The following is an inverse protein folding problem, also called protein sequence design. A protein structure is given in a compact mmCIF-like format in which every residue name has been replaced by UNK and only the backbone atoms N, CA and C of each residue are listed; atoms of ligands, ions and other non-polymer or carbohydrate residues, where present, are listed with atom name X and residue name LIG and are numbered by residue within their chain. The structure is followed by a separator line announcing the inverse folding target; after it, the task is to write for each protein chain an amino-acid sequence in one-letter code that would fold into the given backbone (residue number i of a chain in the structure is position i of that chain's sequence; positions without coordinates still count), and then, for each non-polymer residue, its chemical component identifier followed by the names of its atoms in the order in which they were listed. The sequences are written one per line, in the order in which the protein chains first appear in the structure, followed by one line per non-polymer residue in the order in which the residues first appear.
data_IF_409611804172
#
_entry.id   IF_409611804172
#
_cell.length_a   1.000
_cell.length_b   1.000
_cell.length_c   1.000
_cell.angle_alpha   90.00
_cell.angle_beta   90.00
_cell.angle_gamma   90.00
#
_symmetry.space_group_name_H-M   'P 1'
#
loop_
_entity.id
_entity.type
_entity.pdbx_description
1 polymer ?
#
# COMPACT_ATOMS: atom_id res chain seq x y z
N UNK A 1 20.12 22.11 10.86
CA UNK A 1 19.16 22.14 10.59
C UNK A 1 18.36 23.38 9.76
N UNK A 2 17.63 23.15 8.74
CA UNK A 2 16.71 23.96 7.80
C UNK A 2 16.08 24.54 8.38
N UNK A 3 15.78 25.77 8.18
CA UNK A 3 14.26 26.79 8.83
C UNK A 3 14.31 26.92 7.39
N UNK A 4 12.50 27.01 7.39
CA UNK A 4 11.71 27.09 6.24
C UNK A 4 10.45 28.11 6.66
N UNK A 5 10.77 29.16 6.03
CA UNK A 5 9.56 30.09 6.02
C UNK A 5 8.40 29.23 5.33
N UNK A 6 6.96 28.90 5.83
CA UNK A 6 6.16 28.42 5.29
C UNK A 6 5.22 29.05 4.58
N UNK A 7 5.33 30.78 4.73
CA UNK A 7 4.68 31.25 3.42
C UNK A 7 5.06 31.76 2.76
N UNK A 8 6.61 31.93 2.43
CA UNK A 8 7.11 32.23 1.16
C UNK A 8 8.07 31.27 0.57
N UNK A 9 8.56 29.77 1.32
CA UNK A 9 9.42 29.02 1.27
C UNK A 9 10.19 29.34 1.11
N UNK A 10 11.33 30.53 1.48
CA UNK A 10 12.71 31.03 2.04
C UNK A 10 13.09 30.02 3.19
N UNK A 11 14.18 28.96 2.77
CA UNK A 11 14.67 27.93 3.40
C UNK A 11 16.26 28.95 4.12
N UNK A 12 16.89 29.06 5.08
CA UNK A 12 18.24 29.28 5.94
C UNK A 12 18.50 28.06 6.59
N UNK A 13 19.62 27.48 6.21
CA UNK A 13 20.45 27.13 6.70
C UNK A 13 20.89 27.63 8.10
N UNK A 14 20.62 26.60 9.03
CA UNK A 14 21.34 26.89 10.61
C UNK A 14 22.02 26.06 11.37
N UNK A 15 23.50 26.25 11.62
CA UNK A 15 24.72 25.72 12.20
C UNK A 15 24.48 25.13 13.54
N UNK A 16 23.67 25.43 13.82
CA UNK A 16 23.70 24.89 15.65
C UNK A 16 22.28 24.67 16.28
N UNK A 17 22.00 24.25 17.68
CA UNK A 17 20.79 24.04 17.94
C UNK A 17 20.49 25.06 18.89
N UNK A 18 19.36 25.73 18.83
CA UNK A 18 19.35 27.31 19.27
C UNK A 18 19.50 27.01 20.97
N UNK A 19 20.17 28.01 21.78
CA UNK A 19 20.14 27.77 23.12
C UNK A 19 18.87 27.90 24.01
N UNK A 20 18.81 27.66 25.20
CA UNK A 20 17.25 27.47 25.79
C UNK A 20 17.10 28.86 26.26
N UNK A 21 15.92 29.29 25.61
CA UNK A 21 15.25 30.76 26.00
C UNK A 21 15.62 31.39 24.79
N UNK A 22 16.04 30.91 23.38
CA UNK A 22 16.29 31.85 22.68
C UNK A 22 14.89 32.57 21.52
N UNK A 23 13.65 32.95 22.50
CA UNK A 23 12.60 33.59 22.10
C UNK A 23 12.60 35.01 22.00
N UNK A 24 13.95 35.81 22.46
CA UNK A 24 13.82 37.18 23.12
C UNK A 24 14.82 37.61 21.93
N UNK A 25 16.14 36.83 20.72
CA UNK A 25 17.14 37.24 21.01
C UNK A 25 17.02 37.35 19.21
N UNK A 26 16.18 36.94 18.66
CA UNK A 26 16.25 36.84 17.15
C UNK A 26 14.55 37.74 16.50
N UNK A 27 13.94 38.71 17.81
CA UNK A 27 12.86 39.37 17.29
C UNK A 27 13.37 41.01 16.24
N UNK A 28 14.62 41.00 15.65
CA UNK A 28 14.99 42.16 15.12
C UNK A 28 15.96 41.28 13.87
N UNK A 29 16.09 40.11 13.03
CA UNK A 29 16.75 39.61 11.96
C UNK A 29 16.09 39.22 11.16
N UNK A 30 14.97 39.34 10.72
CA UNK A 30 13.97 39.20 9.96
C UNK A 30 12.83 40.20 9.35
N UNK A 31 13.14 41.43 10.19
CA UNK A 31 12.28 42.33 9.34
C UNK A 31 12.75 43.16 8.16
N UNK A 32 12.56 42.50 6.81
CA UNK A 32 12.27 42.98 5.35
C UNK A 32 10.99 42.77 4.93
N UNK A 33 10.86 41.39 4.60
CA UNK A 33 10.22 41.33 3.62
C UNK A 33 9.19 39.65 3.97
N UNK A 34 8.59 39.88 4.95
CA UNK A 34 7.09 38.40 4.96
C UNK A 34 6.23 39.36 5.84
N UNK A 35 5.11 39.23 4.86
CA UNK A 35 3.71 40.17 5.83
C UNK A 35 2.56 39.43 6.37
N UNK A 36 3.32 38.11 6.94
CA UNK A 36 2.13 36.77 7.40
C UNK A 36 2.19 36.79 8.99
N UNK A 37 2.69 38.55 10.01
CA UNK A 37 2.50 37.95 11.23
C UNK A 37 1.47 38.51 11.52
N UNK A 38 0.15 37.71 11.60
CA UNK A 38 -0.82 38.07 13.00
C UNK A 38 -1.52 36.86 13.32
N UNK A 39 -0.68 36.20 14.38
CA UNK A 39 -1.33 35.43 15.72
C UNK A 39 -2.62 33.88 14.85
N UNK A 40 -2.48 33.05 14.84
CA UNK A 40 -3.31 32.35 16.19
C UNK A 40 -3.01 30.46 16.04
N UNK A 41 -3.01 29.80 16.51
CA UNK A 41 -3.45 28.76 17.04
C UNK A 41 -2.21 27.50 16.35
N UNK A 42 -1.51 27.20 17.12
CA UNK A 42 -0.87 25.68 17.28
C UNK A 42 -1.83 24.62 17.61
N UNK A 43 -2.13 24.07 16.33
CA UNK A 43 -2.90 22.61 16.43
C UNK A 43 -1.14 21.73 16.31
N UNK A 44 -1.39 20.84 16.64
CA UNK A 44 -0.46 19.24 16.61
C UNK A 44 -0.85 18.92 15.68
N UNK A 45 -0.48 19.14 14.48
CA UNK A 45 -0.14 18.30 12.93
C UNK A 45 0.24 17.24 13.36
N UNK A 46 -0.39 15.97 12.99
CA UNK A 46 0.08 14.95 13.03
C UNK A 46 1.70 14.70 12.09
N UNK A 47 2.74 14.70 12.38
CA UNK A 47 3.67 14.31 11.06
C UNK A 47 3.05 13.84 10.11
N UNK A 48 3.79 13.99 8.65
CA UNK A 48 3.06 13.43 7.83
C UNK A 48 3.94 11.50 7.69
N UNK A 49 3.08 11.31 7.64
CA UNK A 49 3.81 9.58 7.34
C UNK A 49 4.58 9.20 6.16
N UNK A 50 5.71 9.31 6.56
CA UNK A 50 6.79 9.44 5.55
C UNK A 50 6.59 7.26 4.91
N UNK A 51 5.80 6.86 5.38
CA UNK A 51 5.85 4.88 5.46
C UNK A 51 5.40 4.97 4.02
N UNK A 52 4.21 5.56 3.04
CA UNK A 52 3.38 5.36 2.33
C UNK A 52 4.62 4.75 0.78
N UNK A 53 5.33 5.43 0.50
CA UNK A 53 5.64 5.55 -0.70
C UNK A 53 6.15 4.09 -1.46
N UNK A 54 7.48 3.45 0.16
CA UNK A 54 8.01 1.90 -0.10
C UNK A 54 6.94 0.78 -0.71
N UNK A 55 6.28 1.01 -0.11
CA UNK A 55 5.15 -0.28 -0.61
C UNK A 55 4.07 -0.30 -1.66
N UNK A 56 3.95 1.17 -1.75
CA UNK A 56 3.52 1.57 -3.22
C UNK A 56 4.60 0.80 -4.51
N UNK A 57 5.60 1.25 -3.87
CA UNK A 57 6.88 0.89 -4.96
C UNK A 57 7.05 -0.83 -5.31
N UNK A 58 7.28 -1.24 -4.04
CA UNK A 58 7.14 -3.04 -4.02
C UNK A 58 5.75 -3.45 -4.71
N UNK A 59 4.60 -2.80 -4.34
CA UNK A 59 3.27 -3.27 -5.39
C UNK A 59 3.37 -3.33 -6.49
N UNK A 60 3.61 -1.82 -6.99
CA UNK A 60 4.17 -1.56 -8.25
C UNK A 60 4.91 -2.77 -9.18
N UNK A 61 6.33 -3.22 -8.64
CA UNK A 61 6.88 -3.81 -9.00
C UNK A 61 6.46 -5.28 -9.08
N UNK A 62 5.72 -5.49 -7.98
CA UNK A 62 4.97 -7.11 -7.71
C UNK A 62 3.76 -7.14 -9.19
N UNK A 63 2.86 -5.86 -9.37
CA UNK A 63 2.95 -5.74 -10.54
C UNK A 63 3.31 -6.25 -11.90
N UNK A 64 4.24 -5.63 -12.10
CA UNK A 64 4.99 -6.13 -13.27
C UNK A 64 5.44 -7.28 -12.99
N UNK A 65 5.97 -7.65 -12.23
CA UNK A 65 6.39 -8.92 -12.40
C UNK A 65 5.70 -10.57 -12.26
N UNK A 66 4.33 -10.25 -11.45
CA UNK A 66 3.81 -11.12 -11.93
C UNK A 66 2.57 -10.98 -12.05
N UNK A 67 2.30 -10.00 -13.19
CA UNK A 67 1.40 -10.17 -13.78
C UNK A 67 1.10 -11.31 -15.12
N UNK A 68 -0.44 -11.98 -14.64
CA UNK A 68 -0.91 -13.19 -15.44
C UNK A 68 -0.33 -13.37 -17.09
N UNK A 69 -0.50 -12.19 -17.61
CA UNK A 69 -0.23 -12.17 -18.98
C UNK A 69 1.14 -12.67 -19.74
N UNK A 70 1.89 -12.59 -18.47
CA UNK A 70 3.43 -13.24 -18.65
C UNK A 70 3.55 -14.66 -18.60
N UNK A 71 1.99 -15.24 -18.55
CA UNK A 71 2.37 -16.48 -17.98
C UNK A 71 1.23 -17.21 -18.59
N UNK A 72 1.52 -17.88 -19.70
CA UNK A 72 0.63 -18.26 -20.93
C UNK A 72 0.06 -19.96 -20.62
N UNK A 73 0.57 -20.40 -19.55
CA UNK A 73 0.31 -21.48 -18.94
C UNK A 73 -0.70 -21.80 -17.84
N UNK A 74 -0.72 -19.95 -17.50
CA UNK A 74 -1.89 -19.84 -15.73
C UNK A 74 -3.18 -20.27 -16.27
N UNK A 75 -3.61 -21.21 -15.30
CA UNK A 75 -4.90 -21.20 -15.67
C UNK A 75 -5.64 -19.98 -15.04
N UNK A 76 -7.02 -19.87 -15.65
CA UNK A 76 -7.79 -18.30 -16.16
C UNK A 76 -8.22 -17.99 -14.53
N UNK A 77 -9.00 -19.40 -13.94
CA UNK A 77 -9.04 -18.87 -12.48
C UNK A 77 -7.54 -18.40 -11.89
N UNK A 78 -6.77 -19.06 -11.77
CA UNK A 78 -5.31 -18.23 -10.70
C UNK A 78 -5.67 -17.13 -11.42
N UNK A 79 -5.33 -16.80 -12.42
CA UNK A 79 -5.18 -15.69 -13.51
C UNK A 79 -5.76 -14.27 -12.52
N UNK A 80 -7.18 -15.03 -12.82
CA UNK A 80 -8.43 -13.57 -12.03
C UNK A 80 -7.57 -13.99 -10.27
N UNK A 81 -7.85 -14.36 -9.76
CA UNK A 81 -7.24 -14.52 -8.30
C UNK A 81 -5.74 -13.40 -7.96
N UNK A 82 -4.92 -13.63 -8.93
CA UNK A 82 -3.59 -12.88 -8.69
C UNK A 82 -3.93 -12.01 -9.57
N UNK A 83 -5.00 -11.37 -10.45
CA UNK A 83 -5.25 -9.79 -10.48
C UNK A 83 -5.82 -9.21 -9.39
N UNK A 84 -6.56 -9.70 -8.68
CA UNK A 84 -7.26 -9.70 -7.50
C UNK A 84 -6.75 -9.04 -6.72
N UNK A 85 -5.63 -10.30 -5.99
CA UNK A 85 -4.45 -9.53 -5.24
C UNK A 85 -3.57 -8.71 -5.18
N UNK A 86 -3.00 -8.67 -6.99
CA UNK A 86 -2.31 -7.25 -7.13
C UNK A 86 -3.17 -6.15 -7.78
N UNK A 87 -3.94 -6.23 -7.18
CA UNK A 87 -5.38 -5.18 -7.54
C UNK A 87 -4.95 -4.81 -9.82
N UNK A 88 -4.99 -5.88 -10.27
CA UNK A 88 -4.44 -5.82 -11.84
C UNK A 88 -5.98 -6.57 -12.60
N UNK A 89 -7.03 -5.41 -13.34
CA UNK A 89 -7.57 -5.99 -14.43
C UNK A 89 -7.38 -7.15 -15.32
N UNK A 90 -7.68 -8.29 -15.26
CA UNK A 90 -7.04 -9.27 -15.92
C UNK A 90 -8.11 -10.42 -16.16
N UNK A 91 -9.41 -10.29 -15.76
CA UNK A 91 -10.57 -11.16 -16.29
C UNK A 91 -11.96 -10.29 -16.69
N UNK A 92 -12.99 -10.65 -17.54
CA UNK A 92 -14.26 -9.94 -17.52
C UNK A 92 -15.16 -11.02 -17.40
N UNK A 93 -16.11 -10.72 -16.05
CA UNK A 93 -16.11 -9.81 -15.36
C UNK A 93 -14.94 -9.89 -14.31
N UNK A 94 -14.69 -8.87 -14.05
CA UNK A 94 -13.53 -8.44 -13.45
C UNK A 94 -13.29 -8.70 -11.93
N UNK A 95 -12.55 -9.69 -11.42
CA UNK A 95 -12.68 -10.38 -9.80
C UNK A 95 -12.17 -9.11 -8.91
N UNK A 96 -13.12 -8.78 -8.03
CA UNK A 96 -13.14 -7.02 -7.22
C UNK A 96 -12.35 -7.72 -5.96
N UNK A 97 -12.96 -9.13 -5.46
CA UNK A 97 -12.64 -9.58 -4.16
C UNK A 97 -12.62 -10.96 -4.20
N UNK A 98 -11.61 -11.01 -3.09
CA UNK A 98 -11.36 -12.66 -2.92
C UNK A 98 -11.16 -12.70 -0.87
N UNK A 99 -11.72 -13.90 -0.90
CA UNK A 99 -12.03 -14.24 0.67
C UNK A 99 -11.84 -15.64 1.25
N UNK A 100 -11.27 -15.77 1.95
CA UNK A 100 -11.18 -17.27 2.67
C UNK A 100 -11.96 -17.12 3.64
N UNK A 101 -12.99 -18.24 3.56
CA UNK A 101 -13.84 -19.08 4.48
C UNK A 101 -12.97 -19.68 5.57
N UNK A 102 -14.11 -20.23 6.85
CA UNK A 102 -13.34 -20.20 7.81
C UNK A 102 -13.29 -22.03 7.59
N UNK A 103 -13.71 -22.39 6.57
CA UNK A 103 -13.64 -24.29 6.39
C UNK A 103 -12.92 -24.24 5.49
N UNK A 104 -11.84 -23.07 4.78
CA UNK A 104 -11.05 -23.44 3.83
C UNK A 104 -11.20 -23.05 2.92
N UNK A 105 -12.13 -23.16 2.15
CA UNK A 105 -12.64 -22.49 0.88
C UNK A 105 -12.42 -21.01 0.45
N UNK A 106 -12.06 -20.48 -0.88
CA UNK A 106 -11.53 -19.64 -1.55
C UNK A 106 -12.72 -19.18 -2.22
N UNK A 107 -13.85 -18.05 -1.97
CA UNK A 107 -14.26 -17.38 -2.76
C UNK A 107 -13.97 -16.13 -3.01
N UNK A 108 -15.13 -15.45 -4.18
CA UNK A 108 -14.97 -14.19 -4.92
C UNK A 108 -16.11 -13.68 -5.31
N UNK A 109 -15.72 -12.42 -5.52
CA UNK A 109 -16.89 -11.55 -5.94
C UNK A 109 -16.57 -10.88 -7.22
N UNK A 110 -17.40 -10.96 -8.13
CA UNK A 110 -17.27 -9.84 -9.38
C UNK A 110 -17.40 -8.29 -9.17
N UNK A 111 -17.18 -7.49 -10.00
CA UNK A 111 -17.48 -5.89 -10.37
C UNK A 111 -18.68 -6.25 -10.39
N UNK A 112 -19.67 -5.21 -9.82
CA UNK A 112 -21.16 -5.45 -9.73
C UNK A 112 -21.75 -6.74 -8.64
N UNK A 113 -21.36 -7.36 -8.46
CA UNK A 113 -21.84 -8.84 -7.40
C UNK A 113 -22.37 -7.78 -5.98
N UNK A 114 -23.17 -8.35 -5.50
CA UNK A 114 -22.97 -7.72 -3.99
C UNK A 114 -22.33 -8.42 -2.54
N UNK A 115 -21.81 -9.94 -2.90
CA UNK A 115 -21.15 -11.50 -2.51
C UNK A 115 -20.38 -11.77 -3.02
N UNK A 116 -19.43 -12.47 -1.95
CA UNK A 116 -18.44 -13.46 -2.67
C UNK A 116 -18.97 -14.55 -2.77
N UNK A 117 -19.76 -15.00 -3.93
CA UNK A 117 -20.42 -16.43 -4.28
C UNK A 117 -19.49 -17.34 -5.36
N UNK A 118 -18.76 -16.98 -5.88
CA UNK A 118 -17.92 -17.81 -6.60
C UNK A 118 -16.93 -18.71 -5.64
N UNK A 119 -17.12 -20.38 -6.31
CA UNK A 119 -16.20 -21.14 -5.53
C UNK A 119 -14.64 -21.09 -6.83
N UNK A 120 -13.98 -20.47 -5.76
CA UNK A 120 -12.40 -20.35 -6.78
C UNK A 120 -11.24 -21.49 -6.21
N UNK A 121 -11.83 -22.03 -5.26
CA UNK A 121 -10.96 -23.22 -4.94
C UNK A 121 -10.86 -23.33 -3.42
N UNK A 122 -9.71 -23.99 -2.87
CA UNK A 122 -8.97 -23.45 -0.91
C UNK A 122 -7.81 -23.02 -0.97
N UNK A 123 -7.96 -22.60 0.08
CA UNK A 123 -6.72 -21.79 0.76
C UNK A 123 -5.42 -22.63 0.56
N UNK A 124 -5.34 -24.33 0.97
CA UNK A 124 -3.91 -25.07 0.21
C UNK A 124 -3.74 -24.86 -0.93
N UNK A 125 -5.03 -24.66 -1.89
CA UNK A 125 -4.76 -24.33 -3.59
C UNK A 125 -4.12 -23.08 -3.71
N UNK A 126 -4.40 -22.00 -3.28
CA UNK A 126 -3.91 -20.60 -2.94
C UNK A 126 -2.56 -20.71 -2.58
N UNK A 127 -2.15 -20.99 -1.66
CA UNK A 127 -0.90 -21.09 -0.99
C UNK A 127 -0.04 -21.86 -1.88
N UNK A 128 -0.20 -23.18 -2.46
CA UNK A 128 0.40 -23.95 -3.04
C UNK A 128 1.01 -23.10 -4.74
N UNK A 129 -0.45 -22.13 -5.52
CA UNK A 129 -0.36 -22.23 -6.54
C UNK A 129 0.83 -20.49 -6.17
N UNK A 130 0.38 -20.19 -5.33
CA UNK A 130 0.55 -18.93 -4.49
C UNK A 130 2.93 -19.18 -4.87
N UNK A 131 3.19 -19.75 -4.12
CA UNK A 131 4.24 -19.86 -3.89
C UNK A 131 4.79 -21.01 -5.06
N UNK A 132 4.40 -21.63 -6.07
CA UNK A 132 4.64 -21.93 -7.13
C UNK A 132 5.41 -20.87 -8.12
N UNK A 133 4.33 -20.22 -7.85
CA UNK A 133 4.64 -18.25 -8.81
C UNK A 133 5.69 -17.80 -8.46
N UNK A 134 5.61 -17.40 -7.09
CA UNK A 134 6.32 -16.56 -6.33
C UNK A 134 7.99 -16.85 -6.56
N UNK A 135 8.19 -18.07 -6.34
CA UNK A 135 9.74 -18.62 -6.18
C UNK A 135 9.69 -19.04 -7.81
N UNK A 136 9.19 -18.96 -8.93
CA UNK A 136 9.85 -18.95 -10.15
C UNK A 136 11.29 -17.95 -10.56
N UNK A 137 12.26 -18.69 -11.07
CA UNK A 137 13.15 -17.24 -10.85
C UNK A 137 13.15 -16.39 -12.11
N UNK A 138 12.78 -17.03 -13.19
CA UNK A 138 12.20 -15.96 -14.02
C UNK A 138 11.30 -14.72 -13.62
N UNK A 139 10.55 -14.59 -12.63
CA UNK A 139 9.81 -13.48 -12.23
C UNK A 139 11.01 -13.14 -11.30
N UNK A 140 12.34 -13.54 -10.89
CA UNK A 140 13.35 -12.44 -10.30
C UNK A 140 12.53 -11.36 -9.05
N UNK A 141 12.19 -12.04 -8.59
CA UNK A 141 11.67 -11.04 -6.84
C UNK A 141 13.02 -11.07 -5.94
N UNK A 142 13.27 -9.83 -5.80
CA UNK A 142 13.96 -9.66 -4.53
C UNK A 142 13.46 -10.49 -3.11
N UNK A 143 14.42 -10.60 -1.82
CA UNK A 143 13.97 -11.00 -0.92
C UNK A 143 12.78 -10.25 0.04
N UNK A 144 12.48 -8.91 -0.22
CA UNK A 144 11.93 -7.90 0.32
C UNK A 144 10.46 -8.07 -0.85
N UNK A 145 10.23 -8.11 -2.26
CA UNK A 145 9.22 -8.65 -2.45
C UNK A 145 8.56 -9.97 -2.50
N UNK A 146 9.12 -10.91 -2.47
CA UNK A 146 8.83 -12.20 -1.97
C UNK A 146 8.09 -12.18 -0.80
N UNK A 147 8.76 -11.19 0.00
CA UNK A 147 8.03 -11.36 1.56
C UNK A 147 7.11 -10.76 1.77
N UNK A 148 6.87 -9.27 0.66
CA UNK A 148 5.68 -8.85 0.47
C UNK A 148 4.71 -9.47 -0.03
N UNK A 149 4.94 -10.28 -1.13
CA UNK A 149 3.95 -11.30 -2.42
C UNK A 149 3.56 -12.47 -0.99
N UNK A 150 4.26 -12.91 0.10
CA UNK A 150 3.72 -13.38 0.84
C UNK A 150 2.43 -13.17 1.72
N UNK A 151 3.15 -11.88 1.87
CA UNK A 151 2.17 -11.08 2.51
C UNK A 151 0.55 -11.08 2.25
N UNK A 152 0.45 -10.72 0.79
CA UNK A 152 -0.40 -10.42 0.23
C UNK A 152 -1.41 -11.85 0.77
N UNK A 153 -1.13 -12.69 0.18
CA UNK A 153 -1.92 -13.82 0.73
C UNK A 153 -2.30 -13.88 2.51
N UNK A 154 -1.41 -13.79 3.27
CA UNK A 154 -1.32 -14.06 4.70
C UNK A 154 -2.66 -12.86 5.49
N UNK A 155 -2.51 -11.63 4.59
CA UNK A 155 -3.73 -10.89 5.10
C UNK A 155 -4.85 -11.16 4.44
N UNK A 156 -5.35 -12.29 3.65
CA UNK A 156 -6.64 -12.43 3.00
C UNK A 156 -7.74 -12.80 4.06
N UNK A 157 -8.60 -11.41 4.82
CA UNK A 157 -9.75 -11.47 5.66
C UNK A 157 -10.02 -12.82 5.30
N UNK A 158 -10.44 -13.70 7.22
CA UNK A 158 -11.35 -14.66 7.06
C UNK A 158 -12.66 -14.17 6.97
N UNK A 159 -13.06 -14.23 6.19
CA UNK A 159 -14.76 -14.02 6.26
C UNK A 159 -15.88 -14.78 6.83
N UNK A 160 -15.65 -14.30 8.22
CA UNK A 160 -16.87 -14.78 9.15
C UNK A 160 -18.28 -14.84 8.72
N UNK A 161 -18.79 -16.26 8.35
CA UNK A 161 -20.49 -15.87 7.31
C UNK A 161 -21.19 -15.70 8.74
N UNK A 162 -21.61 -13.94 8.54
CA UNK A 162 -22.91 -13.48 9.12
C UNK A 162 -23.79 -13.73 8.17
N UNK A 163 -24.49 -14.90 8.19
CA UNK A 163 -25.56 -15.07 6.91
C UNK A 163 -26.70 -14.61 8.08
N UNK A 164 -27.51 -12.82 8.49
CA UNK A 164 -28.40 -12.57 8.53
C UNK A 164 -29.38 -12.68 7.48
N UNK A 165 -30.20 -13.81 7.47
CA UNK A 165 -31.57 -14.03 6.27
C UNK A 165 -32.13 -15.11 6.97
#
# INVERSE_FOLDING_TARGET
MVAVCEYCGASAAVDSDPPAGASEIWGEALESDCPGKVLADYRESEAGDETTTQDDDILTSLQAKLDPRRFPNMSPKFAAVVGCLLKIRITEPHLVQVVVTTDGFLLGRNEGEPTCQHFLGTREWLEENWEKLISLPDVGLTGDEYQAARGLIAHLEKEERIYHG
#
